data_IF_100487983182
#
_entry.id   IF_100487983182
#
_cell.length_a   1.000
_cell.length_b   1.000
_cell.length_c   1.000
_cell.angle_alpha   90.00
_cell.angle_beta   90.00
_cell.angle_gamma   90.00
#
_symmetry.space_group_name_H-M   'P 1'
#
loop_
_entity.id
_entity.type
_entity.pdbx_description
1 polymer ?
#
# COMPACT_ATOMS: atom_id res chain seq x y z
N UNK A 1 -23.33 8.24 8.57
CA UNK A 1 -21.72 8.08 8.68
C UNK A 1 -21.34 7.67 7.57
N UNK A 2 -21.09 8.40 6.63
CA UNK A 2 -20.34 7.98 5.41
C UNK A 2 -18.81 7.48 5.55
N UNK A 3 -18.53 6.32 5.70
CA UNK A 3 -17.21 5.77 6.24
C UNK A 3 -15.86 6.16 4.83
N UNK A 4 -16.16 5.83 3.89
CA UNK A 4 -14.99 5.48 3.04
C UNK A 4 -15.30 6.58 2.03
N UNK A 5 -14.86 7.84 1.85
CA UNK A 5 -15.12 9.12 0.98
C UNK A 5 -14.21 9.26 -0.40
N UNK A 6 -13.27 7.86 -0.64
CA UNK A 6 -12.53 8.20 -1.69
C UNK A 6 -12.36 6.96 -3.11
N UNK A 7 -13.65 6.00 -2.90
CA UNK A 7 -13.87 4.99 -3.83
C UNK A 7 -15.69 5.77 -4.03
N UNK A 8 -16.07 5.21 -5.21
CA UNK A 8 -17.45 5.23 -5.75
C UNK A 8 -18.04 4.10 -5.19
N UNK A 9 -17.34 3.35 -5.25
CA UNK A 9 -17.69 1.71 -4.63
C UNK A 9 -16.92 1.88 -3.32
N UNK A 10 -18.31 1.01 -1.76
CA UNK A 10 -17.90 1.60 -0.47
C UNK A 10 -17.67 0.45 0.38
N UNK A 11 -16.33 -0.26 -0.05
CA UNK A 11 -15.79 -1.59 0.08
C UNK A 11 -14.77 -1.15 0.94
N UNK A 12 -15.04 -2.22 1.98
CA UNK A 12 -13.64 -2.30 3.10
C UNK A 12 -12.06 -1.91 2.51
N UNK A 13 -11.27 -1.50 2.64
CA UNK A 13 -9.83 -1.30 1.97
C UNK A 13 -8.68 -0.96 2.96
N UNK A 14 -7.46 -1.70 2.80
CA UNK A 14 -6.40 -1.50 3.58
C UNK A 14 -5.35 -0.21 3.18
N UNK A 15 -4.33 0.38 4.17
CA UNK A 15 -3.71 1.52 4.20
C UNK A 15 -2.79 1.00 4.61
N UNK A 16 -1.63 0.54 3.89
CA UNK A 16 0.00 -0.21 3.85
C UNK A 16 0.78 0.98 4.60
N UNK A 17 1.17 1.38 5.76
CA UNK A 17 2.04 2.27 5.90
C UNK A 17 3.53 1.84 6.96
N UNK A 18 4.14 2.47 6.61
CA UNK A 18 5.67 2.39 7.31
C UNK A 18 5.95 1.37 7.26
N UNK A 19 6.12 0.55 6.28
CA UNK A 19 7.04 -0.46 5.72
C UNK A 19 8.19 -0.38 5.44
N UNK A 20 9.21 -0.86 6.20
CA UNK A 20 10.60 -0.78 7.31
C UNK A 20 11.32 -2.29 7.26
N UNK A 21 12.48 -2.28 6.21
CA UNK A 21 13.51 -3.10 6.25
C UNK A 21 14.86 -2.40 6.62
N UNK A 22 15.65 -2.79 7.56
CA UNK A 22 17.06 -2.27 8.67
C UNK A 22 17.70 -2.47 7.17
N UNK A 23 18.66 -1.61 6.82
CA UNK A 23 19.53 -1.75 5.99
C UNK A 23 19.86 -2.42 5.74
N UNK A 24 20.82 -3.86 6.75
CA UNK A 24 21.75 -4.62 6.84
C UNK A 24 20.60 -6.02 5.79
N UNK A 25 19.33 -5.65 6.31
CA UNK A 25 18.56 -7.01 6.04
C UNK A 25 17.68 -6.61 4.05
N UNK A 26 18.23 -5.92 4.16
CA UNK A 26 17.35 -5.00 2.25
C UNK A 26 17.78 -6.05 1.57
N UNK A 27 17.03 -5.68 0.13
CA UNK A 27 17.47 -7.11 -0.44
C UNK A 27 17.28 -8.76 -0.69
N UNK A 28 16.91 -8.56 0.48
CA UNK A 28 16.13 -10.52 0.99
C UNK A 28 14.98 -10.85 0.77
N UNK A 29 14.17 -9.99 -0.28
CA UNK A 29 12.62 -9.87 -0.15
C UNK A 29 12.29 -9.85 0.98
N UNK A 30 12.41 -9.49 2.57
CA UNK A 30 11.44 -9.05 3.38
C UNK A 30 10.45 -7.94 3.17
N UNK A 31 11.22 -6.87 2.49
CA UNK A 31 9.57 -5.96 1.81
C UNK A 31 8.67 -6.71 1.39
N UNK A 32 9.06 -7.40 0.75
CA UNK A 32 8.00 -8.27 -0.58
C UNK A 32 7.05 -9.09 0.80
N UNK A 33 7.96 -9.82 1.27
CA UNK A 33 7.08 -10.87 2.16
C UNK A 33 5.98 -10.02 3.69
N UNK A 34 6.66 -8.63 3.76
CA UNK A 34 5.82 -8.11 4.78
C UNK A 34 4.54 -7.70 4.34
N UNK A 35 4.47 -6.96 2.84
CA UNK A 35 3.57 -6.19 1.93
C UNK A 35 2.51 -7.55 1.72
N UNK A 36 3.25 -8.77 1.17
CA UNK A 36 2.63 -10.18 0.70
C UNK A 36 1.55 -10.13 2.09
N UNK A 37 2.03 -10.33 3.10
CA UNK A 37 1.33 -11.25 4.21
C UNK A 37 0.14 -10.14 4.80
N UNK A 38 0.12 -8.59 4.32
CA UNK A 38 -0.64 -7.81 5.03
C UNK A 38 -1.85 -7.58 3.81
N UNK A 39 -1.39 -8.09 2.74
CA UNK A 39 -2.24 -8.42 1.90
C UNK A 39 -3.25 -9.56 1.80
N UNK A 40 -2.49 -10.73 2.30
CA UNK A 40 -3.28 -11.98 2.59
C UNK A 40 -4.41 -11.76 3.70
N UNK A 41 -3.66 -11.30 4.99
CA UNK A 41 -4.54 -10.43 5.53
C UNK A 41 -5.60 -9.76 5.50
N UNK A 42 -5.75 -8.74 4.77
CA UNK A 42 -6.72 -7.71 4.19
C UNK A 42 -7.40 -8.68 3.27
N UNK A 43 -7.31 -9.32 2.73
CA UNK A 43 -8.44 -10.15 1.50
C UNK A 43 -9.24 -11.61 2.78
N UNK A 44 -8.75 -11.39 3.70
CA UNK A 44 -9.52 -12.71 5.03
C UNK A 44 -9.94 -11.39 5.67
N UNK A 45 -10.16 -10.45 5.61
CA UNK A 45 -10.75 -9.23 6.87
C UNK A 45 -11.92 -8.64 5.42
N UNK A 46 -11.98 -9.20 4.35
CA UNK A 46 -12.87 -8.77 2.82
C UNK A 46 -12.61 -7.69 2.55
N UNK A 47 -11.32 -6.75 2.97
CA UNK A 47 -10.84 -5.77 2.23
C UNK A 47 -11.24 -6.22 0.68
N UNK A 48 -10.98 -5.19 -0.56
CA UNK A 48 -11.10 -5.74 -2.15
C UNK A 48 -10.00 -4.93 -2.57
N UNK A 49 -9.51 -4.21 -2.05
CA UNK A 49 -8.18 -3.13 -2.41
C UNK A 49 -7.34 -2.85 -0.84
N UNK A 50 -5.45 -3.31 -1.12
CA UNK A 50 -4.88 -2.09 -0.69
C UNK A 50 -4.12 -0.97 -1.50
N UNK A 51 -4.11 -0.15 -0.65
CA UNK A 51 -3.67 1.51 -1.10
C UNK A 51 -2.18 1.71 -0.37
N UNK A 52 -1.58 2.33 -0.81
CA UNK A 52 -0.08 2.97 0.11
C UNK A 52 0.33 4.47 -1.03
N UNK A 53 1.57 4.83 -0.37
CA UNK A 53 2.36 5.68 -0.85
C UNK A 53 3.53 5.37 -1.04
N UNK A 54 4.10 4.93 -2.22
CA UNK A 54 5.27 4.09 -2.34
C UNK A 54 6.43 5.63 -2.69
N UNK A 55 8.02 5.59 -1.94
CA UNK A 55 8.64 5.82 -2.49
C UNK A 55 9.14 5.99 -3.71
N UNK A 56 10.29 6.51 -4.33
CA UNK A 56 10.70 6.51 -5.83
C UNK A 56 11.63 4.78 -5.74
N UNK A 57 12.22 4.82 -4.90
CA UNK A 57 13.07 3.83 -4.42
C UNK A 57 12.11 2.32 -4.13
N UNK A 58 11.02 2.54 -3.58
CA UNK A 58 10.27 0.97 -3.32
C UNK A 58 9.20 1.02 -4.55
N UNK A 59 9.08 2.07 -5.57
CA UNK A 59 7.56 1.44 -6.32
C UNK A 59 8.01 0.43 -7.33
N UNK A 60 9.48 0.14 -7.48
CA UNK A 60 9.23 -1.47 -8.76
C UNK A 60 8.46 -2.80 -7.67
N UNK A 61 8.70 -2.96 -6.38
CA UNK A 61 8.57 -3.49 -5.48
C UNK A 61 7.10 -4.04 -5.39
N UNK A 62 6.51 -2.49 -4.93
CA UNK A 62 5.11 -2.79 -5.23
C UNK A 62 4.23 -3.20 -6.61
N UNK A 63 5.05 -2.50 -7.68
CA UNK A 63 4.64 -2.66 -8.85
C UNK A 63 4.66 -4.18 -9.37
N UNK A 64 5.07 -4.94 -8.76
CA UNK A 64 5.62 -6.43 -8.74
C UNK A 64 4.75 -7.14 -8.19
N UNK A 65 4.36 -6.24 -7.16
CA UNK A 65 3.35 -6.97 -6.20
C UNK A 65 1.69 -6.84 -6.71
N UNK A 66 1.67 -5.98 -7.82
CA UNK A 66 0.73 -5.69 -8.52
C UNK A 66 0.05 -4.00 -8.23
N UNK A 67 0.20 -3.45 -7.27
CA UNK A 67 -0.03 -2.39 -6.97
C UNK A 67 0.22 -1.40 -8.53
N UNK A 68 -0.85 -0.71 -8.39
CA UNK A 68 -0.78 0.66 -9.83
C UNK A 68 -0.39 1.69 -9.23
N UNK A 69 -0.01 2.54 -9.17
CA UNK A 69 -0.12 3.95 -9.61
C UNK A 69 -1.60 4.93 -9.55
N UNK A 70 -2.04 5.80 -8.37
CA UNK A 70 -2.96 6.24 -8.13
C UNK A 70 -2.37 7.67 -8.42
N UNK A 71 -3.89 8.45 -8.25
CA UNK A 71 -3.35 10.22 -8.62
C UNK A 71 -3.22 10.83 -6.98
N UNK A 72 -2.37 11.05 -6.82
CA UNK A 72 -2.00 12.22 -5.84
C UNK A 72 -1.85 13.32 -5.80
N UNK A 73 -2.78 14.40 -5.15
CA UNK A 73 -3.12 15.69 -5.12
C UNK A 73 -2.14 16.41 -4.04
N UNK A 74 -1.03 17.15 -4.13
CA UNK A 74 -0.85 17.66 -3.69
C UNK A 74 -0.96 19.48 -3.89
N UNK A 75 -0.93 20.05 -1.96
CA UNK A 75 -1.42 21.80 -2.43
C UNK A 75 -0.03 22.22 -1.83
N UNK A 76 0.92 22.84 -2.42
CA UNK A 76 2.30 23.67 -1.92
C UNK A 76 1.42 24.70 -0.66
N UNK A 77 2.19 25.07 0.08
CA UNK A 77 1.51 25.87 1.47
C UNK A 77 2.58 27.21 1.60
N UNK A 78 3.60 27.36 1.37
CA UNK A 78 4.57 28.10 0.65
C UNK A 78 5.76 27.55 0.16
#
# INVERSE_FOLDING_TARGET
MNLFPLSEEQTPFGWIIAVYTLPQHRGNGLAYQLVDEVCSWLKDNKAKRARLWSSSRARKLYESLGFKSMLDMEKPLA
#
